data_IF_007344425942
#
_entry.id   IF_007344425942
#
_cell.length_a   1.000
_cell.length_b   1.000
_cell.length_c   1.000
_cell.angle_alpha   90.00
_cell.angle_beta   90.00
_cell.angle_gamma   90.00
#
_symmetry.space_group_name_H-M   'P 1'
#
loop_
_entity.id
_entity.type
_entity.pdbx_description
1 polymer ?
#
# COMPACT_ATOMS: atom_id res chain seq x y z
N UNK A 1 20.40 -5.22 -7.39
CA UNK A 1 19.23 -6.09 -6.76
C UNK A 1 18.18 -6.76 -8.00
N UNK A 2 17.72 -8.04 -7.69
CA UNK A 2 17.43 -8.80 -8.53
C UNK A 2 16.19 -9.09 -8.19
N UNK A 3 14.80 -8.21 -9.14
CA UNK A 3 14.16 -8.84 -9.28
C UNK A 3 13.42 -10.35 -9.22
N UNK A 4 12.69 -11.05 -7.76
CA UNK A 4 12.73 -12.47 -7.95
C UNK A 4 11.34 -12.54 -8.27
N UNK A 5 10.35 -11.87 -7.74
CA UNK A 5 9.15 -12.49 -7.91
C UNK A 5 8.14 -10.75 -8.22
N UNK A 6 6.68 -10.92 -9.07
CA UNK A 6 6.08 -9.95 -9.25
C UNK A 6 4.27 -10.26 -9.31
N UNK A 7 3.55 -9.19 -9.13
CA UNK A 7 2.01 -9.33 -8.85
C UNK A 7 1.56 -8.40 -9.00
N UNK A 8 0.51 -8.03 -10.25
CA UNK A 8 -0.56 -7.74 -10.36
C UNK A 8 -1.86 -7.66 -9.99
N UNK A 9 -2.14 -6.88 -9.46
CA UNK A 9 -4.14 -7.07 -9.16
C UNK A 9 -4.91 -5.48 -9.51
N UNK A 10 -5.59 -5.78 -10.34
CA UNK A 10 -6.74 -5.10 -10.54
C UNK A 10 -7.88 -4.86 -10.00
N UNK A 11 -8.52 -4.24 -8.83
CA UNK A 11 -9.87 -4.75 -8.11
C UNK A 11 -10.73 -3.50 -8.46
N UNK A 12 -11.78 -3.37 -8.57
CA UNK A 12 -12.80 -1.99 -8.49
C UNK A 12 -12.92 -1.61 -6.78
N UNK A 13 -12.96 -0.10 -6.89
CA UNK A 13 -12.96 1.06 -5.97
C UNK A 13 -13.91 -0.14 -4.88
N UNK A 14 -14.30 -0.91 -4.05
CA UNK A 14 -15.14 -1.17 -3.17
C UNK A 14 -14.45 -1.71 -1.84
N UNK A 15 -14.47 -1.48 -1.06
CA UNK A 15 -13.76 -1.78 0.46
C UNK A 15 -14.11 -3.20 0.58
N UNK A 16 -15.20 -4.18 -0.09
CA UNK A 16 -15.15 -5.30 0.04
C UNK A 16 -13.97 -6.17 -0.46
N UNK A 17 -13.26 -5.46 -1.48
CA UNK A 17 -11.65 -6.02 -2.37
C UNK A 17 -10.60 -5.96 -1.89
N UNK A 18 -10.92 -5.30 -0.62
CA UNK A 18 -9.06 -4.56 0.39
C UNK A 18 -8.96 -6.34 0.89
N UNK A 19 -9.70 -7.10 1.25
CA UNK A 19 -9.63 -8.30 2.20
C UNK A 19 -8.91 -9.08 0.99
N UNK A 20 -9.38 -9.02 -0.22
CA UNK A 20 -8.76 -9.88 -1.44
C UNK A 20 -7.28 -9.12 -1.60
N UNK A 21 -6.61 -8.41 -1.52
CA UNK A 21 -5.33 -7.60 -1.92
C UNK A 21 -4.83 -8.25 -0.13
N UNK A 22 -5.64 -8.34 0.77
CA UNK A 22 -4.44 -8.60 2.00
C UNK A 22 -4.05 -10.15 1.94
N UNK A 23 -4.82 -10.76 1.30
CA UNK A 23 -4.96 -12.70 1.12
C UNK A 23 -3.71 -12.34 0.14
N UNK A 24 -3.69 -11.93 -1.28
CA UNK A 24 -3.29 -12.13 -1.76
C UNK A 24 -1.70 -11.90 -1.85
N UNK A 25 -1.63 -10.44 -1.16
CA UNK A 25 0.05 -9.82 -0.48
C UNK A 25 0.20 -10.57 0.40
N UNK A 26 -0.11 -11.32 1.75
CA UNK A 26 0.11 -12.55 2.36
C UNK A 26 0.75 -13.51 1.74
N UNK A 27 0.05 -13.94 0.88
CA UNK A 27 0.62 -15.71 -0.05
C UNK A 27 2.09 -15.17 -0.39
N UNK A 28 1.56 -14.07 -1.41
CA UNK A 28 3.18 -13.72 -2.29
C UNK A 28 4.00 -13.41 -1.39
N UNK A 29 4.13 -12.64 -0.49
CA UNK A 29 5.66 -12.31 0.60
C UNK A 29 5.13 -13.42 1.69
N UNK A 30 4.65 -14.59 1.98
CA UNK A 30 4.95 -15.29 2.52
C UNK A 30 6.14 -16.22 2.04
N UNK A 31 6.71 -16.26 0.89
CA UNK A 31 7.72 -17.19 0.39
C UNK A 31 8.99 -16.42 0.85
N UNK A 32 8.74 -15.21 1.68
CA UNK A 32 9.94 -14.97 2.15
C UNK A 32 10.53 -16.02 3.45
N UNK A 33 11.58 -15.26 4.02
CA UNK A 33 12.13 -15.30 5.18
C UNK A 33 11.64 -14.33 6.27
N UNK A 34 9.77 -14.47 6.89
CA UNK A 34 9.37 -13.17 7.81
C UNK A 34 8.86 -13.50 8.35
N UNK A 35 9.09 -12.36 9.55
CA UNK A 35 7.85 -12.86 10.52
C UNK A 35 6.72 -12.25 10.44
N UNK A 36 5.63 -13.30 11.32
CA UNK A 36 4.74 -12.70 11.53
C UNK A 36 4.32 -11.32 11.98
N UNK A 37 5.48 -10.39 12.46
CA UNK A 37 5.26 -9.04 12.94
C UNK A 37 5.54 -8.00 11.55
N UNK A 38 6.58 -8.36 10.57
CA UNK A 38 6.90 -7.96 9.19
C UNK A 38 5.57 -7.90 8.99
N UNK A 39 5.44 -9.01 8.47
CA UNK A 39 4.18 -9.10 7.43
C UNK A 39 2.50 -8.69 8.14
N UNK A 40 1.90 -8.67 8.93
CA UNK A 40 1.35 -7.85 9.84
C UNK A 40 1.56 -6.40 9.30
N UNK A 41 2.74 -5.99 9.91
CA UNK A 41 3.07 -4.63 9.49
C UNK A 41 2.81 -4.20 7.74
N UNK A 42 3.52 -5.15 7.56
CA UNK A 42 3.02 -4.43 5.48
C UNK A 42 1.43 -4.93 5.02
N UNK A 43 0.63 -6.04 5.63
CA UNK A 43 -0.64 -5.81 5.75
C UNK A 43 -1.21 -4.56 5.67
N UNK A 44 -1.12 -4.04 7.53
CA UNK A 44 -1.72 -3.19 7.98
C UNK A 44 -1.59 -1.95 6.39
N UNK A 45 -0.17 -1.59 6.44
CA UNK A 45 0.09 -0.15 5.96
C UNK A 45 -0.40 -0.26 4.34
N UNK A 46 -0.30 -1.92 3.85
CA UNK A 46 -1.03 -2.30 2.16
C UNK A 46 -2.53 -1.73 2.61
N UNK A 47 -3.57 -2.59 3.47
CA UNK A 47 -4.53 -2.39 3.43
C UNK A 47 -4.91 -0.97 3.84
N UNK A 48 -4.24 0.31 4.79
CA UNK A 48 -4.57 1.51 4.01
C UNK A 48 -4.36 2.21 3.33
N UNK A 49 -3.40 2.01 2.82
CA UNK A 49 -3.34 2.48 1.12
C UNK A 49 -4.64 2.43 0.22
N UNK A 50 -4.59 1.06 0.01
CA UNK A 50 -5.66 0.92 -0.70
C UNK A 50 -6.75 1.38 -0.13
N UNK A 51 -7.84 1.13 1.12
CA UNK A 51 -9.02 1.76 1.80
C UNK A 51 -8.79 3.32 1.43
N UNK A 52 -7.43 3.83 1.55
CA UNK A 52 -7.72 5.74 1.00
C UNK A 52 -7.97 5.41 -0.25
N UNK A 53 -7.26 5.02 -0.90
CA UNK A 53 -7.62 4.65 -2.82
C UNK A 53 -9.23 4.83 -2.95
N UNK A 54 -9.49 3.72 -2.60
CA UNK A 54 -10.88 3.41 -2.53
C UNK A 54 -11.93 5.04 -2.14
N UNK A 55 -11.46 4.61 -0.81
CA UNK A 55 -12.67 6.01 -0.30
C UNK A 55 -12.51 7.01 -0.55
N UNK A 56 -11.08 7.48 -1.14
CA UNK A 56 -11.17 9.12 -1.06
C UNK A 56 -10.31 9.69 -2.65
N UNK A 57 -10.04 8.58 -3.32
CA UNK A 57 -9.72 9.03 -4.73
C UNK A 57 -10.60 9.17 -5.92
N UNK A 58 -11.75 8.55 -5.41
CA UNK A 58 -12.83 9.28 -6.17
C UNK A 58 -14.16 9.61 -6.02
N UNK A 59 -14.68 10.62 -6.62
CA UNK A 59 -16.15 11.00 -6.28
C UNK A 59 -17.12 10.02 -6.05
N UNK A 60 -18.26 9.87 -5.24
CA UNK A 60 -19.47 8.77 -5.29
C UNK A 60 -19.97 8.91 -6.66
N UNK A 61 -20.03 9.41 -7.69
CA UNK A 61 -20.60 9.63 -8.62
C UNK A 61 -19.67 8.72 -9.54
N UNK A 62 -19.46 8.63 -9.70
CA UNK A 62 -17.90 7.93 -10.36
C UNK A 62 -17.16 6.48 -9.61
N UNK A 63 -17.67 6.11 -8.46
CA UNK A 63 -16.82 4.81 -7.92
C UNK A 63 -17.78 3.43 -8.48
N UNK A 64 -18.59 3.29 -8.92
CA UNK A 64 -18.94 2.14 -9.72
C UNK A 64 -17.56 1.47 -11.10
N UNK A 65 -16.83 2.41 -11.86
CA UNK A 65 -16.03 2.38 -12.65
C UNK A 65 -14.94 2.26 -12.31
N UNK A 66 -14.73 3.01 -10.91
CA UNK A 66 -12.98 3.39 -10.27
C UNK A 66 -12.76 1.67 -10.08
N UNK A 67 -11.18 1.94 -10.46
CA UNK A 67 -10.42 0.88 -10.26
C UNK A 67 -8.89 1.05 -9.73
N UNK A 68 -8.98 0.44 -9.03
CA UNK A 68 -7.31 0.32 -8.15
C UNK A 68 -6.38 -0.65 -8.84
N UNK A 69 -4.96 -0.65 -8.98
CA UNK A 69 -4.27 -1.18 -9.22
C UNK A 69 -3.12 -1.33 -8.20
N UNK A 70 -2.67 -2.59 -7.88
CA UNK A 70 -1.80 -2.81 -6.61
C UNK A 70 -0.86 -4.04 -7.66
N UNK A 71 0.29 -3.11 -7.34
CA UNK A 71 1.82 -4.44 -8.31
C UNK A 71 2.50 -4.05 -6.95
N UNK A 72 2.74 -5.67 -6.95
CA UNK A 72 3.80 -5.77 -5.62
C UNK A 72 4.73 -6.55 -6.62
N UNK A 73 6.56 -6.27 -6.18
CA UNK A 73 7.45 -6.67 -6.38
C UNK A 73 8.60 -7.11 -5.22
N UNK A 74 9.06 -8.13 -5.27
CA UNK A 74 10.05 -8.78 -4.42
C UNK A 74 11.49 -8.58 -4.92
N UNK A 75 12.40 -8.23 -4.32
CA UNK A 75 13.76 -8.28 -4.71
C UNK A 75 14.42 -8.27 -4.00
N UNK A 76 16.00 -9.20 -4.48
CA UNK A 76 16.71 -9.79 -3.56
C UNK A 76 18.19 -9.84 -3.76
N UNK A 77 18.90 -8.68 -2.42
CA UNK A 77 20.33 -8.88 -2.58
C UNK A 77 20.76 -9.23 -1.35
N UNK A 78 21.42 -8.45 -0.71
CA UNK A 78 21.78 -9.16 0.68
C UNK A 78 20.55 -8.85 1.24
N UNK A 79 19.69 -7.94 1.31
CA UNK A 79 18.29 -7.92 2.09
C UNK A 79 17.09 -8.15 0.94
N UNK A 80 16.21 -9.07 1.78
CA UNK A 80 15.34 -8.82 1.03
C UNK A 80 14.23 -7.60 0.80
N UNK A 81 13.44 -6.85 -0.58
CA UNK A 81 12.88 -5.67 -0.47
C UNK A 81 11.43 -6.11 -0.62
N UNK A 82 9.95 -5.58 0.05
CA UNK A 82 9.18 -5.70 -0.52
C UNK A 82 8.79 -4.35 -1.29
N UNK A 83 8.10 -4.23 -2.39
CA UNK A 83 7.95 -2.49 -2.83
C UNK A 83 6.33 -3.09 -3.04
N UNK A 84 5.37 -2.54 -2.79
CA UNK A 84 4.15 -2.38 -3.01
C UNK A 84 3.89 -1.01 -3.85
N UNK A 85 2.97 -1.19 -4.80
CA UNK A 85 2.74 0.40 -5.71
C UNK A 85 0.94 0.28 -5.79
N UNK A 86 0.59 0.91 -4.95
CA UNK A 86 -1.08 1.31 -5.45
C UNK A 86 -1.66 2.91 -6.18
N UNK A 87 -2.44 2.20 -7.14
CA UNK A 87 -2.32 3.41 -8.35
C UNK A 87 -4.04 3.87 -8.22
N UNK A 88 -4.27 4.56 -8.48
CA UNK A 88 -5.85 5.06 -9.16
C UNK A 88 -5.80 6.18 -10.03
N UNK A 89 -6.28 6.44 -10.37
CA UNK A 89 -7.07 7.53 -11.60
C UNK A 89 -7.48 8.71 -11.28
N UNK A 90 -7.82 9.00 -9.93
CA UNK A 90 -8.88 9.36 -9.25
C UNK A 90 -8.79 10.91 -8.83
N UNK A 91 -9.11 11.69 -8.00
CA UNK A 91 -8.55 13.02 -8.43
C UNK A 91 -7.53 14.01 -7.81
N UNK A 92 -6.60 12.83 -7.52
CA UNK A 92 -5.19 13.29 -6.96
C UNK A 92 -5.37 13.69 -5.39
N UNK A 93 -3.94 14.10 -5.15
CA UNK A 93 -3.42 14.98 -3.80
C UNK A 93 -2.90 16.35 -4.12
N UNK A 94 -3.71 17.84 -3.67
CA UNK A 94 -3.17 18.53 -4.60
C UNK A 94 -2.25 19.35 -3.36
N UNK A 95 -2.57 18.71 -1.86
CA UNK A 95 -1.13 19.30 -1.07
C UNK A 95 -0.93 17.71 -0.47
N UNK A 96 0.64 17.20 -1.01
CA UNK A 96 0.73 16.02 -0.52
C UNK A 96 1.13 16.43 1.61
N UNK A 97 1.70 17.37 1.74
CA UNK A 97 2.00 17.57 3.30
C UNK A 97 1.02 17.30 3.94
N UNK A 98 0.27 18.22 3.41
CA UNK A 98 -1.18 18.61 5.01
C UNK A 98 -1.67 16.62 4.69
N UNK A 99 -1.79 16.23 3.60
CA UNK A 99 -2.43 15.19 3.45
C UNK A 99 -2.25 14.22 4.98
N UNK A 100 -0.73 13.96 4.31
CA UNK A 100 0.12 13.10 5.19
C UNK A 100 0.15 13.53 7.17
N UNK A 101 -0.33 14.89 7.16
CA UNK A 101 -0.37 15.26 8.53
C UNK A 101 -1.19 14.08 9.65
N UNK A 102 -0.69 13.84 10.65
CA UNK A 102 -1.66 13.10 11.70
C UNK A 102 -2.86 14.00 11.63
N UNK A 103 -3.80 13.04 11.78
CA UNK A 103 -5.39 13.46 12.00
C UNK A 103 -6.16 13.91 10.50
N UNK A 104 -4.70 14.52 9.55
CA UNK A 104 -5.85 14.72 8.79
C UNK A 104 -6.51 14.36 7.54
N UNK A 105 -7.57 14.48 7.16
CA UNK A 105 -8.46 13.16 6.48
C UNK A 105 -9.71 14.53 5.71
N UNK A 106 -9.72 14.47 4.60
CA UNK A 106 -10.78 14.92 3.72
C UNK A 106 -11.85 14.57 3.75
N UNK A 107 -12.24 13.10 4.46
CA UNK A 107 -13.64 12.79 4.75
C UNK A 107 -13.69 12.36 6.26
N UNK A 108 -14.29 13.33 7.39
CA UNK A 108 -13.84 12.88 8.30
C UNK A 108 -14.74 12.33 9.23
N UNK A 109 -15.92 12.20 8.23
CA UNK A 109 -16.90 10.81 8.97
C UNK A 109 -16.66 9.46 9.18
N UNK A 110 -15.45 9.60 8.26
CA UNK A 110 -15.09 7.62 7.91
C UNK A 110 -14.08 7.15 9.21
N UNK A 111 -14.37 6.10 9.48
CA UNK A 111 -14.11 5.67 10.54
C UNK A 111 -11.72 5.57 11.01
N UNK A 112 -11.30 5.80 9.71
CA UNK A 112 -10.12 5.83 10.24
C UNK A 112 -9.65 7.10 9.68
N UNK A 113 -10.20 8.18 9.87
CA UNK A 113 -10.11 9.24 9.35
C UNK A 113 -8.34 9.85 10.06
N UNK A 114 -7.57 10.03 8.85
CA UNK A 114 -6.53 11.12 9.32
C UNK A 114 -5.14 9.99 9.81
N UNK A 115 -5.94 9.16 9.87
CA UNK A 115 -4.38 8.28 10.10
C UNK A 115 -3.63 7.35 9.42
N UNK A 116 -3.93 7.49 7.77
CA UNK A 116 -4.15 6.25 6.85
C UNK A 116 -2.22 6.75 6.69
N UNK A 117 -1.96 7.95 6.55
CA UNK A 117 -0.25 8.11 5.82
C UNK A 117 0.46 7.54 7.21
N UNK A 118 -0.19 7.81 8.12
CA UNK A 118 0.60 7.80 9.60
C UNK A 118 1.23 6.37 9.73
N UNK A 119 -0.21 5.56 9.71
CA UNK A 119 0.17 4.35 9.78
C UNK A 119 1.07 3.81 8.66
N UNK A 120 0.85 4.18 7.24
CA UNK A 120 1.90 3.79 6.12
C UNK A 120 3.49 4.01 6.75
N UNK A 121 3.79 5.18 7.22
CA UNK A 121 4.74 5.56 7.53
C UNK A 121 5.80 4.93 9.08
N UNK A 122 4.54 4.48 9.77
CA UNK A 122 5.21 3.87 10.93
C UNK A 122 5.31 2.54 10.50
N UNK A 123 5.01 1.93 9.36
CA UNK A 123 4.98 0.13 9.30
C UNK A 123 6.03 -0.03 8.64
N UNK A 124 6.27 0.64 7.31
CA UNK A 124 7.43 0.50 6.10
C UNK A 124 8.26 1.75 6.15
N UNK A 125 9.37 1.66 5.88
CA UNK A 125 10.29 1.78 5.25
C UNK A 125 10.78 2.91 4.82
N UNK A 126 9.96 2.91 3.43
CA UNK A 126 9.58 3.76 2.45
C UNK A 126 8.73 4.81 2.20
N UNK A 127 8.46 5.76 1.90
CA UNK A 127 6.78 6.12 1.28
C UNK A 127 6.91 6.73 0.29
N UNK A 128 6.81 7.00 -1.24
CA UNK A 128 6.89 7.40 -2.09
C UNK A 128 5.36 8.20 -2.58
N UNK A 129 5.39 9.53 -2.85
CA UNK A 129 3.32 9.81 -3.16
C UNK A 129 3.69 10.53 -4.22
N UNK A 130 3.33 9.80 -5.47
CA UNK A 130 3.51 10.77 -6.78
C UNK A 130 1.91 10.88 -6.65
N UNK A 131 1.75 12.12 -7.06
CA UNK A 131 -0.54 12.29 -7.54
C UNK A 131 0.24 13.76 -7.99
N UNK A 132 -0.71 14.11 -8.89
CA UNK A 132 -1.24 15.08 -9.83
C UNK A 132 -2.60 15.33 -9.43
N UNK A 133 -3.38 16.65 -9.05
CA UNK A 133 -4.76 17.34 -9.54
C UNK A 133 -5.54 16.38 -10.87
N UNK A 134 -6.36 15.79 -10.19
CA UNK A 134 -7.33 15.23 -11.30
C UNK A 134 -6.71 14.16 -12.45
N UNK A 135 -5.35 13.41 -12.13
CA UNK A 135 -4.67 12.68 -13.27
C UNK A 135 -4.67 11.33 -11.89
N UNK A 136 -4.64 11.42 -10.33
CA UNK A 136 -4.64 10.37 -9.62
C UNK A 136 -3.29 10.02 -8.78
N UNK A 137 -3.22 9.15 -8.10
CA UNK A 137 -1.94 8.59 -7.14
C UNK A 137 -1.23 7.72 -7.31
N UNK A 138 0.21 7.79 -7.32
CA UNK A 138 0.64 6.32 -7.36
C UNK A 138 1.61 6.33 -6.01
N UNK A 139 1.42 5.56 -4.75
CA UNK A 139 1.77 5.29 -3.46
C UNK A 139 2.66 4.01 -3.68
N UNK A 140 4.12 4.45 -3.26
CA UNK A 140 4.94 3.26 -3.67
C UNK A 140 5.32 3.16 -2.04
N UNK A 141 5.36 2.05 -1.54
CA UNK A 141 5.87 1.53 -0.41
C UNK A 141 6.60 0.31 -0.48
N UNK A 142 7.93 0.87 0.83
CA UNK A 142 8.61 0.12 0.76
C UNK A 142 9.12 -0.63 2.29
N UNK A 143 9.62 -2.14 1.62
CA UNK A 143 10.06 -3.02 3.25
C UNK A 143 11.20 -3.71 2.96
N UNK A 144 12.06 -3.58 3.48
CA UNK A 144 13.19 -4.16 3.86
C UNK A 144 13.29 -5.31 5.08
N UNK A 145 13.65 -6.37 4.63
CA UNK A 145 13.59 -7.63 5.51
C UNK A 145 15.21 -8.25 5.49
N UNK A 146 15.17 -8.02 6.24
CA UNK A 146 16.67 -8.62 7.13
C UNK A 146 16.71 -10.13 6.68
N UNK A 147 17.70 -10.79 5.80
CA UNK A 147 17.81 -12.09 5.86
C UNK A 147 18.40 -12.65 6.80
N UNK A 148 17.11 -14.04 7.30
CA UNK A 148 18.26 -14.43 8.57
C UNK A 148 19.17 -15.19 8.20
N UNK A 149 20.14 -15.17 9.05
CA UNK A 149 21.45 -15.93 8.87
C UNK A 149 20.76 -17.44 9.58
N UNK A 150 21.65 -18.49 8.44
CA UNK A 150 21.07 -20.11 9.09
C UNK A 150 22.14 -20.43 9.98
N UNK A 151 20.83 -20.68 11.49
CA UNK A 151 21.71 -20.98 12.59
C UNK A 151 22.19 -22.12 11.84
N UNK A 152 23.73 -22.52 11.77
CA UNK A 152 24.74 -23.56 12.07
C UNK A 152 24.83 -24.26 13.45
N UNK A 153 24.28 -25.32 13.66
CA UNK A 153 24.20 -25.77 14.41
C UNK A 153 25.05 -26.88 14.83
#
# INVERSE_FOLDING_TARGET
>A
MKEINKMKIEIKANLDNVAIIRVALSSFISTLDITIDELMDIKTAISEAVTNAIEHAYPEEKKEEALVLVSAYIYSDEEDIVKVEIEDTGIGIEDIDTAMLPTYTSKPELEHAGMGFTIMETFMDEILIDSNKDEGTKITLTKKIKKKKSKVM
#
